data_IF_689864960310
#
_entry.id   IF_689864960310
#
_cell.length_a   1.000
_cell.length_b   1.000
_cell.length_c   1.000
_cell.angle_alpha   90.00
_cell.angle_beta   90.00
_cell.angle_gamma   90.00
#
_symmetry.space_group_name_H-M   'P 1'
#
loop_
_entity.id
_entity.type
_entity.pdbx_description
1 polymer ?
#
# COMPACT_ATOMS: atom_id res chain seq x y z
N UNK A 1 -16.96 -16.35 1.69
CA UNK A 1 -15.85 -16.08 2.54
C UNK A 1 -14.54 -15.49 1.79
N UNK A 2 -14.22 -14.18 2.13
CA UNK A 2 -13.03 -13.57 1.37
C UNK A 2 -11.54 -14.53 1.73
N UNK A 3 -11.20 -14.55 0.48
CA UNK A 3 -9.64 -16.07 0.74
C UNK A 3 -8.55 -15.09 1.56
N UNK A 4 -8.80 -14.10 2.05
CA UNK A 4 -7.05 -13.09 2.69
C UNK A 4 -7.99 -12.35 4.23
N UNK A 5 -7.51 -12.06 4.84
CA UNK A 5 -8.02 -11.21 5.73
C UNK A 5 -7.84 -9.55 5.12
N UNK A 6 -8.99 -8.87 5.58
CA UNK A 6 -8.79 -7.22 5.09
C UNK A 6 -7.84 -6.70 5.15
N UNK A 7 -7.44 -5.50 3.87
CA UNK A 7 -6.19 -4.34 4.01
C UNK A 7 -6.36 -3.58 5.19
N UNK A 8 -5.32 -3.82 6.20
CA UNK A 8 -5.16 -2.67 7.59
C UNK A 8 -4.64 -1.23 6.82
N UNK A 9 -4.96 0.26 7.28
CA UNK A 9 -4.16 0.74 7.02
C UNK A 9 -4.36 1.90 7.90
N UNK A 10 -3.18 2.00 8.62
CA UNK A 10 -2.82 2.42 9.79
C UNK A 10 -2.41 4.26 9.79
N UNK A 11 -3.26 4.82 10.12
CA UNK A 11 -3.31 6.42 9.42
C UNK A 11 -2.48 7.11 10.78
N UNK A 12 -1.24 7.93 10.39
CA UNK A 12 -0.92 8.72 11.31
C UNK A 12 -1.95 9.91 12.08
N UNK A 13 -2.13 10.22 13.28
CA UNK A 13 -3.29 11.12 13.16
C UNK A 13 -2.96 12.79 13.36
N UNK A 14 -1.33 13.37 13.16
CA UNK A 14 -0.93 14.33 12.33
C UNK A 14 -0.89 14.32 10.87
N UNK A 15 -1.64 13.07 10.19
CA UNK A 15 -1.83 13.42 8.94
C UNK A 15 -2.50 13.50 8.32
N UNK A 16 -2.73 14.68 7.44
CA UNK A 16 -4.01 15.60 7.20
C UNK A 16 -5.05 14.66 6.54
N UNK A 17 -6.11 14.42 6.77
CA UNK A 17 -7.46 13.58 6.51
C UNK A 17 -7.47 13.99 4.55
N UNK A 18 -7.59 15.38 4.30
CA UNK A 18 -7.77 15.84 3.31
C UNK A 18 -6.71 15.10 1.98
N UNK A 19 -5.34 15.25 2.73
CA UNK A 19 -4.14 14.47 1.68
C UNK A 19 -4.23 13.00 1.99
N UNK A 20 -5.23 12.39 2.83
CA UNK A 20 -5.00 10.73 2.89
C UNK A 20 -6.02 10.42 1.51
N UNK A 21 -4.80 9.98 0.49
CA UNK A 21 -5.24 9.72 -0.87
C UNK A 21 -6.18 8.58 -0.72
N UNK A 22 -5.76 7.49 0.35
CA UNK A 22 -7.14 6.38 0.86
C UNK A 22 -8.75 6.75 1.23
N UNK A 23 -8.74 8.53 1.43
CA UNK A 23 -10.54 8.44 1.73
C UNK A 23 -11.23 7.78 0.91
N UNK A 24 -11.22 7.59 -0.66
CA UNK A 24 -12.65 6.93 -1.09
C UNK A 24 -12.37 5.18 -0.79
N UNK A 25 -11.48 4.80 0.15
CA UNK A 25 -11.16 3.65 0.03
C UNK A 25 -11.80 2.98 1.58
N UNK A 26 -12.15 4.28 2.24
CA UNK A 26 -13.15 4.54 3.96
C UNK A 26 -14.40 3.81 3.82
N UNK A 27 -14.79 3.02 3.90
CA UNK A 27 -16.28 1.87 4.29
C UNK A 27 -16.16 1.07 3.11
N UNK A 28 -15.20 0.81 2.02
CA UNK A 28 -14.99 -0.04 1.25
C UNK A 28 -14.97 -1.69 2.15
N UNK A 29 -15.93 -2.32 1.46
CA UNK A 29 -15.65 -3.74 2.07
C UNK A 29 -14.13 -4.32 1.52
N UNK A 30 -13.15 -4.90 2.88
CA UNK A 30 -12.06 -5.40 2.13
C UNK A 30 -10.99 -4.42 2.90
N UNK A 31 -11.51 -3.20 3.63
CA UNK A 31 -10.16 -1.84 3.81
C UNK A 31 -10.53 -1.74 5.51
N UNK A 32 -9.97 -1.79 6.08
CA UNK A 32 -9.72 -1.49 7.44
C UNK A 32 -8.88 -0.24 7.84
N UNK A 33 -9.12 0.47 8.40
CA UNK A 33 -8.59 1.86 9.01
C UNK A 33 -8.31 2.22 10.57
N UNK A 34 -7.19 2.11 11.04
CA UNK A 34 -6.60 2.75 12.33
C UNK A 34 -6.50 3.75 12.35
N UNK A 35 -6.36 4.60 13.71
CA UNK A 35 -6.09 5.36 13.93
C UNK A 35 -4.51 5.29 15.17
N UNK A 36 -3.55 5.32 14.62
CA UNK A 36 -2.03 5.59 15.43
C UNK A 36 -2.51 6.66 16.60
N UNK A 37 -2.28 5.92 17.90
CA UNK A 37 -1.55 4.99 18.53
C UNK A 37 -2.66 3.67 18.81
N UNK A 38 -4.03 4.20 18.36
CA UNK A 38 -4.95 3.12 18.55
C UNK A 38 -5.25 2.08 17.85
N UNK A 39 -4.76 0.78 18.05
CA UNK A 39 -4.78 -0.18 17.51
C UNK A 39 -5.95 -0.61 17.03
N UNK A 40 -6.62 -1.51 16.09
CA UNK A 40 -8.13 -2.07 16.14
C UNK A 40 -8.31 -3.37 16.62
N UNK A 41 -9.21 -3.98 16.52
CA UNK A 41 -9.31 -5.12 17.41
C UNK A 41 -8.65 -6.64 16.10
N UNK A 42 -8.37 -6.46 14.95
CA UNK A 42 -7.80 -7.65 14.35
C UNK A 42 -7.02 -7.98 14.85
N UNK A 43 -6.35 -8.97 15.21
CA UNK A 43 -5.02 -10.10 15.30
C UNK A 43 -4.40 -9.62 13.39
N UNK A 44 -3.16 -9.98 13.93
CA UNK A 44 -1.71 -9.53 12.95
C UNK A 44 -1.05 -10.41 12.79
N UNK A 45 -1.22 -11.41 13.40
CA UNK A 45 -0.86 -12.86 13.26
C UNK A 45 -0.26 -13.55 11.78
N UNK A 46 -1.58 -13.21 10.71
CA UNK A 46 -1.61 -13.35 9.45
C UNK A 46 -1.85 -11.92 8.71
N UNK A 47 -0.83 -11.34 8.96
CA UNK A 47 -0.42 -9.67 8.25
C UNK A 47 0.75 -9.89 7.74
N UNK A 48 1.32 -9.39 6.56
CA UNK A 48 2.80 -8.67 6.24
C UNK A 48 2.32 -7.50 6.16
N UNK A 49 3.54 -6.83 6.44
CA UNK A 49 3.65 -5.22 6.41
C UNK A 49 4.78 -4.78 5.16
N UNK A 50 3.71 -3.64 4.22
CA UNK A 50 4.46 -2.86 3.27
C UNK A 50 5.71 -1.80 3.70
N UNK A 51 6.68 -2.40 3.44
CA UNK A 51 8.17 -1.58 3.82
C UNK A 51 9.23 -1.59 3.00
N UNK A 52 9.93 -0.70 2.94
CA UNK A 52 11.16 -0.69 1.76
C UNK A 52 12.29 -1.68 2.57
N UNK A 53 13.12 -2.03 2.12
CA UNK A 53 14.55 -3.01 2.49
C UNK A 53 14.33 -4.14 2.97
N UNK A 54 12.85 -4.92 2.41
CA UNK A 54 12.72 -6.19 3.14
C UNK A 54 12.43 -7.28 1.94
N UNK A 55 12.12 -8.83 2.19
CA UNK A 55 11.97 -9.48 1.25
C UNK A 55 11.10 -9.42 0.26
N UNK A 56 11.32 -9.14 -0.94
CA UNK A 56 10.27 -9.17 -1.96
C UNK A 56 8.34 -9.67 -1.71
N UNK A 57 7.67 -9.22 -1.55
CA UNK A 57 6.26 -9.47 -1.77
C UNK A 57 6.07 -10.20 -2.99
N UNK A 58 5.39 -11.28 -2.58
CA UNK A 58 5.18 -12.81 -3.72
C UNK A 58 3.43 -13.07 -3.54
N UNK A 59 3.45 -14.06 -4.30
CA UNK A 59 2.11 -14.53 -4.60
C UNK A 59 2.06 -15.68 -3.61
N UNK A 60 3.05 -16.21 -2.25
CA UNK A 60 2.76 -16.94 -1.71
C UNK A 60 2.61 -16.16 -0.18
N UNK A 61 2.23 -14.89 -0.32
CA UNK A 61 1.77 -13.88 0.76
C UNK A 61 0.35 -13.75 0.58
N UNK A 62 -0.46 -14.16 -0.51
CA UNK A 62 -1.68 -13.81 -1.31
C UNK A 62 -2.71 -14.14 -0.39
N UNK A 63 -2.57 -15.05 0.67
CA UNK A 63 -3.84 -15.44 1.48
C UNK A 63 -3.59 -14.94 2.87
N UNK A 64 -2.53 -13.59 2.98
CA UNK A 64 -2.21 -12.78 4.17
C UNK A 64 -3.02 -11.43 4.08
N UNK A 65 -3.07 -11.03 5.31
CA UNK A 65 -3.80 -9.71 5.35
C UNK A 65 -2.67 -8.59 4.77
N UNK A 66 -2.58 -7.73 4.54
CA UNK A 66 -1.60 -6.63 3.99
C UNK A 66 -2.24 -5.45 5.27
N UNK A 67 -0.41 -5.07 5.88
CA UNK A 67 -0.58 -3.63 6.52
C UNK A 67 0.19 -2.50 6.00
N UNK A 68 -0.74 -1.48 5.77
CA UNK A 68 0.35 -0.33 5.03
C UNK A 68 0.14 0.55 6.95
N UNK A 69 1.32 1.84 6.77
CA UNK A 69 1.17 2.44 7.85
C UNK A 69 1.43 3.65 6.73
N UNK A 70 -0.12 4.48 6.91
CA UNK A 70 0.32 5.75 6.12
C UNK A 70 0.52 7.00 6.80
N UNK A 71 1.36 7.97 6.14
CA UNK A 71 2.13 9.29 7.19
C UNK A 71 3.03 9.46 5.98
N UNK A 72 3.99 10.71 6.27
CA UNK A 72 5.15 11.15 5.94
C UNK A 72 6.41 10.12 6.27
N UNK A 73 7.63 9.77 6.17
CA UNK A 73 8.68 9.05 6.55
C UNK A 73 8.87 9.22 7.67
N UNK A 74 8.68 10.11 7.97
CA UNK A 74 8.98 10.74 9.93
C UNK A 74 7.56 9.86 10.80
N UNK A 75 6.69 9.86 10.12
CA UNK A 75 5.37 9.79 10.69
C UNK A 75 5.37 8.20 10.81
N UNK A 76 6.43 7.48 9.90
CA UNK A 76 6.29 6.25 9.72
C UNK A 76 7.20 5.28 10.42
N UNK A 77 8.05 6.40 10.81
CA UNK A 77 9.33 5.43 11.49
C UNK A 77 8.91 5.38 12.88
N UNK A 78 8.20 6.54 13.21
CA UNK A 78 7.47 6.65 15.45
C UNK A 78 6.01 5.69 14.80
N UNK A 79 5.85 5.03 14.18
CA UNK A 79 4.58 3.77 14.54
C UNK A 79 5.28 2.49 13.58
N UNK A 80 6.46 2.29 12.98
CA UNK A 80 6.92 1.12 12.74
C UNK A 80 7.53 0.20 13.97
N UNK A 81 7.58 0.64 14.76
CA UNK A 81 8.14 0.10 16.40
C UNK A 81 6.59 -0.67 16.89
N UNK A 82 5.87 -0.37 16.88
CA UNK A 82 4.35 -1.28 17.68
C UNK A 82 3.98 -1.73 16.13
N UNK A 83 4.79 -2.28 15.42
CA UNK A 83 4.10 -3.16 14.27
C UNK A 83 5.30 -3.87 14.03
N UNK A 84 6.85 -4.11 14.55
CA UNK A 84 7.56 -4.47 14.08
C UNK A 84 7.40 -6.25 14.36
N UNK A 85 7.09 -6.77 14.74
CA UNK A 85 6.28 -7.70 15.00
C UNK A 85 5.68 -8.53 13.81
N UNK A 86 5.34 -7.55 12.44
CA UNK A 86 4.85 -8.00 11.49
C UNK A 86 5.60 -8.33 10.25
N UNK A 87 5.92 -9.46 9.52
CA UNK A 87 6.50 -9.73 8.28
C UNK A 87 6.55 -8.72 7.78
N UNK A 88 8.25 -7.93 7.32
CA UNK A 88 8.11 -6.78 6.02
C UNK A 88 7.91 -7.57 4.54
N UNK A 89 7.74 -6.83 3.81
CA UNK A 89 7.62 -7.10 2.25
C UNK A 89 7.98 -5.72 2.05
N UNK A 90 8.71 -6.15 0.82
CA UNK A 90 9.33 -4.85 -0.57
C UNK A 90 8.14 -4.87 -1.24
N UNK A 91 8.28 -4.05 -2.32
CA UNK A 91 7.47 -4.22 -3.55
C UNK A 91 8.77 -3.63 -4.40
N UNK A 92 8.70 -4.23 -5.65
CA UNK A 92 9.46 -4.35 -6.82
C UNK A 92 9.48 -2.49 -7.16
N UNK A 93 10.81 -2.15 -7.76
CA UNK A 93 10.72 -0.76 -8.52
C UNK A 93 9.52 -0.73 -9.62
N UNK A 94 8.91 0.56 -8.72
CA UNK A 94 7.43 1.15 -9.44
C UNK A 94 7.98 2.59 -10.10
N UNK A 95 7.77 2.67 -11.09
CA UNK A 95 7.65 4.68 -11.41
C UNK A 95 6.22 5.07 -10.46
N UNK A 96 6.50 5.91 -9.81
CA UNK A 96 4.87 6.65 -9.54
C UNK A 96 4.70 7.90 -10.39
N UNK A 97 3.09 7.95 -10.43
CA UNK A 97 2.50 8.89 -11.63
C UNK A 97 2.10 9.94 -10.54
N UNK A 98 1.68 10.51 -9.36
CA UNK A 98 1.19 11.34 -8.59
C UNK A 98 1.85 11.99 -8.81
N UNK A 99 1.18 13.51 -8.72
CA UNK A 99 1.81 15.00 -9.43
C UNK A 99 1.95 15.57 -7.73
N UNK A 100 3.50 14.86 -7.65
CA UNK A 100 3.83 15.46 -6.22
C UNK A 100 4.27 17.37 -6.37
N UNK A 101 2.99 18.10 -5.99
CA UNK A 101 3.19 19.25 -5.69
C UNK A 101 3.36 19.92 -4.52
N UNK A 102 4.56 19.60 -4.16
CA UNK A 102 4.67 20.63 -2.83
C UNK A 102 6.54 21.24 -2.85
N UNK A 103 6.47 22.50 -2.58
CA UNK A 103 7.32 23.53 -2.98
C UNK A 103 8.13 23.47 -1.27
N UNK A 104 7.63 22.06 -0.24
CA UNK A 104 7.96 22.43 1.32
C UNK A 104 8.68 21.45 2.48
N UNK A 105 8.76 20.17 1.24
CA UNK A 105 9.46 19.31 2.09
C UNK A 105 9.95 17.92 0.75
N UNK A 106 11.17 18.27 0.76
CA UNK A 106 11.80 16.68 0.42
C UNK A 106 11.34 15.61 0.69
N UNK A 107 10.07 14.99 0.55
CA UNK A 107 9.83 13.74 0.83
C UNK A 107 10.58 13.21 -0.15
N UNK A 108 11.80 12.11 0.01
CA UNK A 108 12.63 11.51 -0.77
C UNK A 108 11.70 11.44 -2.97
N UNK A 109 12.44 11.66 -3.46
CA UNK A 109 12.06 11.83 -5.10
C UNK A 109 11.85 9.88 -5.38
N UNK A 110 12.15 9.12 -4.56
CA UNK A 110 11.67 7.84 -5.12
C UNK A 110 10.60 6.85 -4.59
N UNK A 111 9.77 7.33 -3.68
CA UNK A 111 8.61 6.51 -3.07
C UNK A 111 7.17 6.62 -3.89
N UNK A 112 6.71 5.20 -3.98
CA UNK A 112 5.30 5.37 -4.89
C UNK A 112 4.13 6.17 -3.52
N UNK A 113 3.28 6.79 -4.03
CA UNK A 113 1.97 7.11 -3.46
C UNK A 113 1.42 5.66 -3.08
N UNK A 114 0.73 6.43 -1.59
CA UNK A 114 0.47 5.02 -0.67
C UNK A 114 -1.02 4.07 -1.43
N UNK A 115 -1.83 4.87 -2.27
CA UNK A 115 -2.45 4.16 -3.37
C UNK A 115 -2.08 3.20 -4.52
N UNK A 116 -0.43 3.61 -4.83
CA UNK A 116 0.18 3.29 -5.99
C UNK A 116 0.76 2.12 -5.06
N UNK A 117 1.31 2.10 -4.31
CA UNK A 117 1.49 1.09 -3.26
C UNK A 117 0.68 -0.28 -3.14
N UNK A 118 -0.38 0.18 -2.57
CA UNK A 118 -1.81 -0.53 -2.45
C UNK A 118 -1.95 -1.64 -4.22
N UNK A 119 -1.85 -0.51 -4.95
CA UNK A 119 -2.51 -0.95 -5.99
C UNK A 119 -1.48 -2.53 -6.64
N UNK A 120 0.17 -1.91 -6.88
CA UNK A 120 1.23 -2.67 -7.08
C UNK A 120 1.20 -4.24 -6.03
N UNK A 121 0.80 -4.07 -4.93
CA UNK A 121 0.33 -5.28 -4.25
C UNK A 121 -0.26 -5.96 -4.28
N UNK A 122 -1.83 -5.65 -5.09
CA UNK A 122 -2.90 -6.14 -5.11
C UNK A 122 -2.30 -7.07 -6.28
N UNK A 123 -2.31 -6.04 -7.22
CA UNK A 123 -1.40 -7.04 -8.58
C UNK A 123 -0.42 -8.08 -8.33
N UNK A 124 0.60 -8.16 -7.17
CA UNK A 124 1.05 -8.97 -6.86
C UNK A 124 0.96 -9.98 -6.31
N UNK A 125 -0.02 -9.85 -5.52
CA UNK A 125 -1.37 -10.78 -4.83
C UNK A 125 -2.42 -11.34 -5.29
N UNK A 126 -2.74 -11.35 -6.65
CA UNK A 126 -3.52 -11.60 -7.68
C UNK A 126 -4.52 -10.94 -7.13
N UNK A 127 -4.71 -10.06 -6.41
CA UNK A 127 -5.96 -9.65 -5.89
C UNK A 127 -7.01 -8.58 -6.92
N UNK A 128 -8.25 -8.53 -6.72
CA UNK A 128 -9.29 -7.51 -7.35
C UNK A 128 -8.74 -6.22 -7.35
N UNK A 129 -8.16 -5.28 -8.49
CA UNK A 129 -7.77 -4.05 -8.42
C UNK A 129 -8.86 -3.49 -8.63
N UNK A 130 -9.81 -3.79 -9.25
CA UNK A 130 -10.84 -2.79 -10.22
C UNK A 130 -11.31 -1.94 -9.17
N UNK A 131 -11.42 -0.55 -9.79
CA UNK A 131 -11.89 0.36 -8.60
C UNK A 131 -10.78 1.09 -7.66
N UNK A 132 -9.57 0.39 -7.97
CA UNK A 132 -9.04 1.55 -6.54
C UNK A 132 -8.29 2.79 -7.29
N UNK A 133 -7.81 2.03 -8.83
CA UNK A 133 -7.85 4.28 -8.89
C UNK A 133 -8.24 5.02 -9.77
N UNK A 134 -9.75 4.48 -10.14
CA UNK A 134 -11.07 5.25 -11.16
C UNK A 134 -10.68 6.94 -10.47
N UNK A 135 -10.76 7.27 -9.12
CA UNK A 135 -10.77 8.27 -8.89
C UNK A 135 -10.02 9.33 -8.78
N UNK A 136 -8.75 8.69 -9.20
CA UNK A 136 -7.58 9.64 -9.80
C UNK A 136 -6.68 9.85 -11.27
N UNK A 137 -7.14 11.30 -11.47
CA UNK A 137 -6.51 12.24 -12.65
C UNK A 137 -5.23 11.11 -13.76
N UNK A 138 -4.38 10.83 -12.41
CA UNK A 138 -2.65 10.77 -12.97
C UNK A 138 -2.61 8.97 -12.97
N UNK A 139 -3.96 8.04 -12.95
CA UNK A 139 -4.27 6.71 -13.02
C UNK A 139 -3.61 5.85 -14.09
N UNK A 140 -4.10 6.48 -15.25
CA UNK A 140 -3.69 5.95 -16.64
C UNK A 140 -2.19 5.86 -16.90
N UNK A 141 -2.08 7.41 -16.80
CA UNK A 141 -0.46 7.52 -16.48
C UNK A 141 0.40 6.73 -15.64
N UNK A 142 0.18 6.39 -14.31
CA UNK A 142 0.72 5.76 -13.56
C UNK A 142 0.60 3.83 -14.12
N UNK A 143 -0.39 3.93 -14.83
CA UNK A 143 -0.49 2.24 -15.48
C UNK A 143 0.25 2.07 -16.63
N UNK A 144 0.22 3.44 -17.69
CA UNK A 144 0.99 3.17 -18.74
C UNK A 144 2.87 3.35 -18.66
N UNK A 145 3.32 4.31 -17.76
CA UNK A 145 4.67 4.32 -17.26
C UNK A 145 4.93 2.41 -16.61
N UNK A 146 4.46 1.93 -16.03
CA UNK A 146 4.96 0.79 -15.58
C UNK A 146 4.32 -0.55 -16.08
N UNK A 147 3.91 -0.56 -17.51
CA UNK A 147 3.15 -1.42 -18.80
C UNK A 147 4.11 -2.75 -18.70
N UNK A 148 5.15 -2.44 -19.02
CA UNK A 148 6.58 -3.19 -18.45
C UNK A 148 6.40 -4.25 -17.58
N UNK A 149 6.49 -3.51 -16.10
CA UNK A 149 6.38 -4.21 -15.00
C UNK A 149 4.80 -5.01 -14.67
N UNK A 150 3.57 -4.77 -15.51
CA UNK A 150 2.60 -5.53 -15.49
C UNK A 150 3.02 -6.14 -16.33
N UNK A 151 3.18 -6.59 -17.24
CA UNK A 151 3.67 -7.88 -18.29
C UNK A 151 4.88 -8.67 -17.72
N UNK A 152 5.29 -8.20 -16.97
CA UNK A 152 6.49 -9.44 -15.86
C UNK A 152 5.80 -10.04 -15.27
N UNK A 153 4.89 -9.17 -14.45
CA UNK A 153 3.89 -9.66 -13.38
C UNK A 153 2.71 -10.84 -14.10
N UNK A 154 2.41 -10.56 -15.21
CA UNK A 154 1.63 -11.57 -15.75
C UNK A 154 2.58 -12.81 -16.09
N UNK A 155 3.65 -12.90 -16.60
CA UNK A 155 4.50 -13.70 -16.91
C UNK A 155 4.79 -14.25 -15.62
N UNK A 156 4.81 -14.23 -14.25
CA UNK A 156 5.17 -14.80 -13.47
C UNK A 156 4.13 -15.52 -12.94
N UNK A 157 2.87 -15.24 -13.32
CA UNK A 157 1.54 -15.81 -13.17
C UNK A 157 1.56 -17.23 -13.70
N UNK A 158 2.12 -17.32 -14.83
CA UNK A 158 1.85 -18.81 -15.62
C UNK A 158 2.67 -19.52 -15.42
N UNK A 159 4.09 -19.45 -14.68
CA UNK A 159 5.37 -20.20 -14.47
C UNK A 159 5.45 -20.82 -13.09
#
# INVERSE_FOLDING_TARGET
MDRFPPTIIVVHPKERRWKCMMEPLRGRPGFVFWRFPRLGPQPLDNYVQLGLNAPPLTRQDADKGLLILDGTWRLVERMAPAFAHVPRRSLPQCRTAYPRSSKLFEDPEEGLATIEALYLAYRILGRDTRGLLDGYRWARQFLDRNRELWEQLAMDETS
#
